data_IF_514227648825
#
_entry.id   IF_514227648825
#
_cell.length_a   1.000
_cell.length_b   1.000
_cell.length_c   1.000
_cell.angle_alpha   90.00
_cell.angle_beta   90.00
_cell.angle_gamma   90.00
#
_symmetry.space_group_name_H-M   'P 1'
#
loop_
_entity.id
_entity.type
_entity.pdbx_description
1 polymer ?
#
# COMPACT_ATOMS: atom_id res chain seq x y z
N UNK A 1 -3.76 -9.13 30.67
CA UNK A 1 -3.28 -8.57 29.43
C UNK A 1 -4.09 -8.78 28.44
N UNK A 2 -4.48 -9.77 28.04
CA UNK A 2 -5.90 -9.74 27.15
C UNK A 2 -6.94 -8.81 27.11
N UNK A 3 -7.23 -9.04 28.58
CA UNK A 3 -8.55 -8.15 28.80
C UNK A 3 -8.68 -6.68 28.37
N UNK A 4 -7.40 -5.94 29.04
CA UNK A 4 -6.80 -4.61 28.35
C UNK A 4 -7.21 -4.52 26.90
N UNK A 5 -6.32 -5.24 26.18
CA UNK A 5 -6.08 -5.66 24.35
C UNK A 5 -7.79 -5.24 23.81
N UNK A 6 -8.60 -6.58 24.95
CA UNK A 6 -10.07 -6.33 24.11
C UNK A 6 -10.74 -5.18 24.19
N UNK A 7 -10.43 -4.71 25.84
CA UNK A 7 -11.24 -3.28 25.37
C UNK A 7 -10.68 -1.90 25.54
N UNK A 8 -9.08 -1.96 24.62
CA UNK A 8 -8.38 -0.69 24.65
C UNK A 8 -7.98 -1.07 23.51
N UNK A 9 -8.01 -2.05 22.48
CA UNK A 9 -7.03 -2.13 21.22
C UNK A 9 -5.89 -2.47 21.86
N UNK A 10 -5.07 -1.96 22.87
CA UNK A 10 -3.65 -1.94 22.92
C UNK A 10 -3.06 -2.75 23.59
N UNK A 11 -1.88 -3.06 23.46
CA UNK A 11 -1.42 -4.72 23.97
C UNK A 11 -0.58 -3.83 25.20
N UNK A 12 -0.78 -3.86 26.69
CA UNK A 12 -0.18 -3.80 28.07
C UNK A 12 0.82 -4.46 27.92
N UNK A 13 1.60 -2.65 28.55
CA UNK A 13 3.13 -2.16 28.68
C UNK A 13 3.30 -1.74 30.12
N UNK A 14 4.47 -2.06 30.85
CA UNK A 14 4.31 -1.16 31.91
C UNK A 14 4.80 0.64 31.51
N UNK A 15 5.05 0.99 30.45
CA UNK A 15 5.21 2.45 30.35
C UNK A 15 3.62 2.67 30.23
N UNK A 16 2.82 2.15 30.51
CA UNK A 16 1.22 2.52 30.42
C UNK A 16 1.05 3.26 32.08
N UNK A 17 2.24 2.99 33.06
CA UNK A 17 1.60 3.20 34.27
C UNK A 17 1.87 4.70 33.88
N UNK A 18 3.12 5.22 33.61
CA UNK A 18 3.37 6.62 33.57
C UNK A 18 2.26 7.42 33.12
N UNK A 19 2.09 8.60 34.14
CA UNK A 19 0.98 9.28 33.88
C UNK A 19 0.85 10.28 32.65
N UNK A 20 2.10 10.45 32.39
CA UNK A 20 2.91 11.20 31.10
C UNK A 20 2.78 10.78 29.62
N UNK A 21 2.83 9.06 29.73
CA UNK A 21 3.21 8.42 28.21
C UNK A 21 1.93 7.67 27.68
N UNK A 22 1.50 8.54 26.73
CA UNK A 22 0.17 7.41 26.03
C UNK A 22 0.74 7.28 24.71
N UNK A 23 0.57 5.16 25.12
CA UNK A 23 0.93 4.67 24.13
C UNK A 23 0.45 4.84 23.05
N UNK A 24 -0.67 5.14 22.82
CA UNK A 24 -1.50 5.39 21.72
C UNK A 24 -1.47 7.05 20.82
N UNK A 25 -1.33 7.85 21.83
CA UNK A 25 -0.94 9.04 21.08
C UNK A 25 0.84 9.46 20.82
N UNK A 26 1.84 8.47 21.87
CA UNK A 26 2.88 8.57 21.63
C UNK A 26 3.81 7.73 20.34
N UNK A 27 2.49 6.86 19.90
CA UNK A 27 3.23 5.21 19.42
C UNK A 27 3.55 6.26 17.59
N UNK A 28 4.72 6.74 17.01
CA UNK A 28 4.85 7.36 15.78
C UNK A 28 4.22 6.50 14.85
N UNK A 29 3.55 6.97 13.88
CA UNK A 29 2.81 6.08 12.52
C UNK A 29 3.88 6.38 11.48
N UNK A 30 4.92 5.71 11.12
CA UNK A 30 5.81 6.07 9.55
C UNK A 30 4.87 6.05 8.72
N UNK A 31 5.47 7.64 8.37
CA UNK A 31 4.58 8.16 6.85
C UNK A 31 5.32 7.50 5.71
N UNK A 32 6.12 6.51 5.61
CA UNK A 32 6.57 5.70 4.81
C UNK A 32 5.92 4.12 4.49
N UNK A 33 5.70 3.85 5.74
CA UNK A 33 4.90 2.30 5.38
C UNK A 33 3.41 2.83 5.41
N UNK A 34 3.16 3.56 6.43
CA UNK A 34 1.60 3.95 6.51
C UNK A 34 1.03 4.79 4.92
N UNK A 35 1.71 5.75 4.54
CA UNK A 35 0.90 6.65 3.64
C UNK A 35 1.44 5.43 2.12
N UNK A 36 2.97 5.60 1.87
CA UNK A 36 3.33 4.98 0.31
C UNK A 36 2.65 3.77 0.01
N UNK A 37 3.45 2.56 1.32
CA UNK A 37 3.10 1.58 1.33
C UNK A 37 1.49 1.16 1.59
N UNK A 38 1.06 2.03 2.35
CA UNK A 38 -0.34 1.24 2.46
C UNK A 38 -1.61 2.11 1.91
N UNK A 39 -1.86 3.89 2.02
CA UNK A 39 -2.14 4.26 0.82
C UNK A 39 -2.28 4.57 -0.40
N UNK A 40 -0.81 4.58 -0.75
CA UNK A 40 -0.91 5.03 -2.66
C UNK A 40 -0.90 3.17 -2.83
N UNK A 41 -0.21 2.39 -2.47
CA UNK A 41 0.22 1.21 -2.71
C UNK A 41 -1.46 0.58 -3.05
N UNK A 42 -2.42 0.92 -1.84
CA UNK A 42 -3.53 0.25 -2.01
C UNK A 42 -4.36 0.81 -3.01
N UNK A 43 -4.53 2.19 -3.13
CA UNK A 43 -5.14 2.91 -4.42
C UNK A 43 -4.53 1.83 -5.39
N UNK A 44 -3.23 2.24 -5.95
CA UNK A 44 -2.65 2.30 -7.07
C UNK A 44 -2.76 0.30 -7.40
N UNK A 45 -2.36 -0.47 -6.48
CA UNK A 45 -2.25 -2.14 -6.83
C UNK A 45 -3.55 -2.58 -6.52
N UNK A 46 -4.18 -2.30 -5.87
CA UNK A 46 -5.28 -3.33 -4.63
C UNK A 46 -6.77 -2.61 -5.53
N UNK A 47 -6.62 -1.36 -5.54
CA UNK A 47 -7.86 -0.84 -6.54
C UNK A 47 -7.46 -1.31 -7.81
N UNK A 48 -6.42 0.07 -8.54
CA UNK A 48 -6.86 0.17 -10.58
C UNK A 48 -6.08 -0.87 -10.72
N UNK A 49 -5.16 -1.84 -10.46
CA UNK A 49 -4.81 -3.01 -11.22
C UNK A 49 -5.26 -4.25 -10.62
N UNK A 50 -6.12 -4.78 -9.62
CA UNK A 50 -6.47 -5.75 -9.03
C UNK A 50 -7.65 -6.07 -9.61
N UNK A 51 -8.82 -4.92 -9.30
CA UNK A 51 -10.00 -4.93 -10.16
C UNK A 51 -9.83 -3.93 -11.45
N UNK A 52 -8.86 -4.31 -12.70
CA UNK A 52 -8.83 -4.06 -13.49
C UNK A 52 -9.59 -3.05 -13.90
N UNK A 53 -9.10 -2.06 -13.26
CA UNK A 53 -9.58 -0.30 -13.71
C UNK A 53 -9.20 -0.07 -14.65
N UNK A 54 -7.75 0.03 -14.40
CA UNK A 54 -6.61 0.08 -15.31
C UNK A 54 -6.22 -1.17 -15.87
N UNK A 55 -6.68 -1.15 -17.52
CA UNK A 55 -6.04 -3.03 -17.99
C UNK A 55 -4.62 -2.99 -18.94
N UNK A 56 -4.20 -4.14 -18.73
CA UNK A 56 -2.47 -4.16 -19.51
C UNK A 56 -3.33 -4.11 -21.06
N UNK A 57 -1.91 -3.65 -22.23
CA UNK A 57 -2.54 -4.06 -23.36
C UNK A 57 -2.80 -5.62 -23.81
N UNK A 58 -3.74 -5.76 -24.64
CA UNK A 58 -3.91 -7.32 -25.39
C UNK A 58 -3.15 -7.43 -26.13
N UNK A 59 -2.53 -8.90 -26.91
CA UNK A 59 -1.87 -8.44 -27.75
C UNK A 59 -1.82 -8.54 -29.25
N UNK A 60 -3.24 -7.85 -29.85
CA UNK A 60 -3.97 -7.50 -30.40
C UNK A 60 -4.13 -5.78 -31.13
N UNK A 61 -2.83 -5.63 -30.25
CA UNK A 61 -2.19 -3.94 -30.50
C UNK A 61 -3.10 -2.63 -29.96
N UNK A 62 -3.97 -2.96 -29.39
CA UNK A 62 -4.86 -1.71 -29.14
C UNK A 62 -4.37 -0.89 -27.67
N UNK A 63 -4.15 0.06 -27.91
CA UNK A 63 -3.29 0.51 -26.38
C UNK A 63 -4.41 0.56 -25.97
N UNK A 64 -3.98 0.18 -24.57
CA UNK A 64 -4.82 0.41 -23.54
C UNK A 64 -4.62 1.07 -22.15
N UNK A 65 -5.58 1.29 -21.08
CA UNK A 65 -4.89 2.36 -20.26
C UNK A 65 -3.62 2.31 -19.85
N UNK A 66 -3.18 1.24 -19.56
CA UNK A 66 -1.67 0.82 -19.02
C UNK A 66 -0.33 1.09 -19.99
N UNK A 67 -1.14 0.88 -21.26
CA UNK A 67 -0.28 1.08 -22.27
C UNK A 67 0.23 2.19 -22.57
N UNK A 68 -0.44 3.52 -22.47
CA UNK A 68 -0.81 4.57 -22.34
C UNK A 68 0.29 5.12 -21.42
N UNK A 69 0.58 4.39 -20.13
CA UNK A 69 1.06 4.83 -19.03
C UNK A 69 2.96 4.71 -19.60
N UNK A 70 3.22 3.40 -19.90
CA UNK A 70 3.88 2.10 -20.60
C UNK A 70 4.74 3.44 -21.35
N UNK A 71 4.13 3.43 -22.63
CA UNK A 71 4.56 4.83 -23.49
C UNK A 71 4.87 6.10 -23.07
N UNK A 72 4.57 6.81 -22.12
CA UNK A 72 4.79 7.96 -21.35
C UNK A 72 5.98 7.64 -20.22
N UNK A 73 6.27 6.65 -19.90
CA UNK A 73 7.57 6.10 -18.70
C UNK A 73 8.52 5.51 -19.65
N UNK A 74 8.47 5.34 -21.00
CA UNK A 74 9.75 4.98 -21.92
C UNK A 74 9.93 6.08 -22.32
N UNK A 75 9.68 7.81 -22.81
CA UNK A 75 10.42 8.84 -23.31
C UNK A 75 10.19 10.02 -22.04
N UNK A 76 9.74 9.37 -20.67
CA UNK A 76 9.94 9.95 -19.69
C UNK A 76 11.66 10.11 -19.31
N UNK A 77 12.08 11.31 -18.84
CA UNK A 77 13.39 11.67 -18.74
C UNK A 77 13.64 12.34 -17.54
N UNK A 78 13.83 11.73 -16.06
CA UNK A 78 13.96 11.77 -15.17
C UNK A 78 15.21 12.20 -14.59
N UNK A 79 15.49 13.69 -13.92
CA UNK A 79 16.58 13.88 -12.97
C UNK A 79 17.12 12.72 -12.14
N UNK A 80 18.92 12.68 -12.37
CA UNK A 80 19.59 11.99 -11.68
C UNK A 80 19.03 11.67 -10.16
N UNK A 81 19.20 12.80 -9.42
CA UNK A 81 18.19 12.80 -7.95
C UNK A 81 16.82 12.28 -8.07
N UNK A 82 16.07 12.18 -9.03
CA UNK A 82 14.61 11.79 -8.57
C UNK A 82 14.69 10.22 -8.75
N UNK A 83 13.31 9.63 -8.35
CA UNK A 83 12.87 8.36 -8.35
C UNK A 83 12.84 8.18 -9.44
N UNK A 84 13.13 7.02 -10.28
CA UNK A 84 12.37 6.13 -11.39
C UNK A 84 11.33 5.18 -11.66
N UNK A 85 10.81 5.25 -12.08
CA UNK A 85 9.47 4.06 -12.28
C UNK A 85 9.77 2.88 -13.23
N UNK A 86 9.46 1.62 -13.11
CA UNK A 86 9.65 0.53 -13.71
C UNK A 86 8.69 0.93 -14.86
N UNK A 87 9.80 0.64 -16.18
CA UNK A 87 8.63 1.03 -17.48
C UNK A 87 7.54 0.07 -17.73
N UNK A 88 7.45 -1.06 -17.21
CA UNK A 88 6.01 -1.80 -16.60
C UNK A 88 5.26 -1.84 -15.65
N UNK A 89 5.90 -0.97 -15.29
CA UNK A 89 5.02 -0.92 -14.00
C UNK A 89 3.06 -1.09 -14.27
N UNK A 90 3.26 -2.27 -13.19
CA UNK A 90 1.63 -2.58 -12.79
C UNK A 90 0.72 -4.21 -13.65
N UNK A 91 1.94 -4.34 -14.32
CA UNK A 91 2.50 -6.07 -14.85
C UNK A 91 3.07 -6.51 -13.65
N UNK A 92 2.96 -7.83 -14.01
CA UNK A 92 3.72 -8.97 -13.00
C UNK A 92 4.87 -8.67 -13.53
N UNK A 93 5.35 -8.46 -14.98
CA UNK A 93 6.91 -8.12 -15.28
C UNK A 93 7.46 -7.12 -14.91
N UNK A 94 6.82 -5.75 -13.94
CA UNK A 94 7.45 -4.81 -13.73
C UNK A 94 7.69 -5.02 -12.50
N UNK A 95 7.52 -5.88 -11.45
CA UNK A 95 7.18 -6.39 -10.19
C UNK A 95 6.71 -5.25 -9.31
N UNK A 96 6.99 -5.45 -7.74
CA UNK A 96 6.05 -4.54 -6.77
C UNK A 96 6.75 -3.12 -6.76
N UNK A 97 6.67 -2.04 -6.95
CA UNK A 97 6.98 -1.10 -6.17
C UNK A 97 7.73 -0.79 -5.06
N UNK A 98 8.50 -0.35 -4.81
CA UNK A 98 9.07 -0.04 -3.77
C UNK A 98 8.41 1.37 -3.22
N UNK A 99 9.16 1.52 -1.36
CA UNK A 99 8.31 3.02 -1.44
C UNK A 99 8.63 4.57 -1.80
N UNK A 100 9.84 4.78 -2.35
CA UNK A 100 10.52 5.52 -2.71
C UNK A 100 10.10 5.68 -4.57
N UNK A 101 9.93 4.30 -5.36
CA UNK A 101 9.37 4.57 -6.32
C UNK A 101 7.55 4.96 -6.36
N UNK A 102 6.95 4.65 -5.23
CA UNK A 102 5.22 5.29 -4.87
C UNK A 102 5.52 7.01 -4.09
N UNK A 103 6.62 7.15 -4.00
CA UNK A 103 6.69 8.32 -3.20
C UNK A 103 7.18 9.46 -4.37
N UNK A 104 7.91 8.94 -5.25
CA UNK A 104 8.33 9.59 -6.93
C UNK A 104 7.01 9.92 -7.65
N UNK A 105 6.26 8.82 -7.76
CA UNK A 105 5.41 8.57 -8.62
C UNK A 105 4.34 9.18 -8.27
N UNK A 106 4.05 9.36 -7.16
CA UNK A 106 2.50 10.36 -6.63
C UNK A 106 2.97 12.05 -6.10
N UNK A 107 4.00 12.14 -5.58
CA UNK A 107 4.47 13.63 -5.50
C UNK A 107 5.40 14.11 -7.01
N UNK A 108 5.52 13.35 -8.55
CA UNK A 108 5.83 13.85 -9.72
C UNK A 108 5.14 13.06 -10.83
N UNK A 109 5.44 11.83 -10.90
CA UNK A 109 5.23 11.60 -12.26
C UNK A 109 3.58 11.20 -12.33
N UNK A 110 2.97 10.70 -11.50
CA UNK A 110 1.66 10.61 -11.34
C UNK A 110 0.65 12.46 -11.38
N UNK A 111 1.60 13.22 -10.97
CA UNK A 111 0.91 14.80 -11.10
C UNK A 111 1.33 14.99 -12.02
N UNK A 112 2.55 14.74 -12.87
CA UNK A 112 3.04 15.48 -14.24
C UNK A 112 2.14 14.39 -15.63
N UNK A 113 1.87 13.23 -15.17
CA UNK A 113 0.64 12.52 -15.89
C UNK A 113 -0.88 13.51 -15.41
N UNK A 114 -0.61 14.43 -14.73
CA UNK A 114 -2.16 15.19 -14.33
C UNK A 114 -2.67 15.37 -15.58
N UNK A 115 -2.28 16.08 -16.87
CA UNK A 115 -3.02 15.41 -17.97
C UNK A 115 -2.95 13.98 -18.68
N UNK A 116 -3.10 12.94 -18.04
CA UNK A 116 -2.67 11.51 -18.33
C UNK A 116 -4.04 10.59 -17.50
N UNK A 117 -3.86 10.72 -16.11
CA UNK A 117 -4.77 10.28 -15.37
C UNK A 117 -6.05 10.77 -15.54
N UNK A 118 -6.74 12.12 -16.02
CA UNK A 118 -7.73 12.40 -15.47
C UNK A 118 -8.10 12.06 -17.39
N UNK A 119 -6.84 12.47 -18.36
CA UNK A 119 -7.15 12.00 -19.60
C UNK A 119 -7.57 10.63 -19.97
N UNK A 120 -6.86 9.30 -19.39
CA UNK A 120 -7.19 8.05 -19.32
C UNK A 120 -8.39 7.85 -18.95
N UNK A 121 -8.42 8.44 -17.73
CA UNK A 121 -10.16 8.47 -17.40
C UNK A 121 -11.28 9.07 -18.54
N UNK A 122 -10.83 10.21 -19.11
CA UNK A 122 -11.58 10.82 -20.17
C UNK A 122 -11.53 10.11 -21.32
N UNK A 123 -10.65 9.26 -21.77
CA UNK A 123 -10.17 8.44 -23.00
C UNK A 123 -11.32 7.44 -22.92
N UNK A 124 -10.95 6.41 -21.86
CA UNK A 124 -11.90 4.98 -21.50
C UNK A 124 -13.15 5.11 -20.29
N UNK A 125 -13.46 5.82 -20.15
CA UNK A 125 -14.75 6.24 -18.73
C UNK A 125 -16.22 5.64 -19.49
N UNK A 126 -16.04 6.03 -21.00
CA UNK A 126 -17.40 5.87 -21.94
C UNK A 126 -17.64 4.62 -22.41
N UNK A 127 -16.13 4.04 -22.74
CA UNK A 127 -16.20 2.27 -22.90
C UNK A 127 -16.39 1.44 -21.82
N UNK A 128 -15.40 1.99 -20.47
CA UNK A 128 -15.59 1.62 -19.33
C UNK A 128 -17.04 1.62 -18.63
N UNK A 129 -17.76 2.54 -19.18
CA UNK A 129 -19.81 2.45 -18.57
C UNK A 129 -20.25 1.70 -19.64
N UNK A 130 -20.00 1.50 -21.33
CA UNK A 130 -20.48 0.52 -22.37
C UNK A 130 -20.32 -0.92 -21.53
N UNK A 131 -19.25 -1.01 -21.67
CA UNK A 131 -18.39 -2.61 -20.75
C UNK A 131 -19.32 -2.94 -19.05
N UNK A 132 -19.53 -1.84 -18.53
CA UNK A 132 -20.74 -2.25 -17.56
C UNK A 132 -22.03 -2.06 -17.73
N UNK A 133 -22.54 -1.34 -18.51
CA UNK A 133 -24.13 -1.34 -18.93
C UNK A 133 -24.31 -2.75 -19.62
N UNK A 134 -23.33 -3.30 -20.54
CA UNK A 134 -23.31 -4.78 -20.91
C UNK A 134 -23.21 -6.52 -19.88
N UNK A 135 -22.17 -5.29 -18.92
CA UNK A 135 -22.10 -6.52 -17.70
C UNK A 135 -23.57 -6.55 -16.73
N UNK A 136 -23.99 -5.91 -16.63
CA UNK A 136 -25.72 -5.69 -16.26
C UNK A 136 -26.64 -6.00 -16.58
N UNK A 137 -27.08 -6.23 -17.88
CA UNK A 137 -27.86 -6.74 -18.73
C UNK A 137 -27.57 -8.08 -19.27
N UNK A 138 -26.28 -8.58 -19.20
CA UNK A 138 -26.06 -10.00 -18.54
C UNK A 138 -25.98 -10.73 -18.03
N UNK A 139 -25.98 -9.70 -16.91
CA UNK A 139 -25.84 -10.56 -15.20
C UNK A 139 -26.93 -11.39 -14.63
N UNK A 140 -28.32 -11.29 -15.09
CA UNK A 140 -29.70 -11.67 -14.44
C UNK A 140 -29.27 -13.25 -16.02
N UNK A 141 -29.13 -13.38 -16.95
CA UNK A 141 -28.83 -14.31 -17.79
C UNK A 141 -27.75 -15.47 -16.84
N UNK A 142 -26.56 -15.17 -16.47
CA UNK A 142 -25.84 -15.45 -16.22
C UNK A 142 -25.88 -16.09 -14.60
N UNK A 143 -26.67 -15.54 -13.94
CA UNK A 143 -27.27 -15.87 -12.18
C UNK A 143 -28.37 -16.57 -12.73
N UNK A 144 -28.95 -16.76 -13.59
CA UNK A 144 -30.07 -17.63 -13.90
C UNK A 144 -29.56 -19.16 -14.28
N UNK A 145 -28.74 -19.22 -15.40
CA UNK A 145 -27.95 -19.95 -15.87
C UNK A 145 -27.09 -20.80 -14.19
N UNK A 146 -26.25 -20.09 -13.85
CA UNK A 146 -25.73 -20.90 -12.50
C UNK A 146 -26.57 -21.39 -11.45
N UNK A 147 -28.14 -20.26 -11.43
CA UNK A 147 -29.15 -21.17 -10.17
C UNK A 147 -30.10 -22.52 -10.98
N UNK A 148 -29.61 -22.78 -11.75
CA UNK A 148 -30.14 -23.98 -12.30
C UNK A 148 -28.51 -24.89 -12.39
N UNK A 149 -27.75 -24.62 -12.32
CA UNK A 149 -26.40 -25.41 -12.43
C UNK A 149 -26.34 -25.82 -10.90
N UNK A 150 -26.54 -25.22 -9.76
CA UNK A 150 -26.46 -25.18 -8.76
C UNK A 150 -27.62 -26.13 -8.31
N UNK A 151 -28.91 -25.95 -8.39
CA UNK A 151 -30.30 -26.56 -8.35
C UNK A 151 -29.96 -28.35 -8.64
N UNK A 152 -29.72 -28.44 -10.20
CA UNK A 152 -29.16 -29.78 -10.19
C UNK A 152 -27.55 -30.71 -9.62
N UNK A 153 -26.41 -29.81 -9.25
CA UNK A 153 -25.36 -30.11 -8.15
C UNK A 153 -25.98 -30.77 -6.99
N UNK A 154 -27.05 -29.62 -6.40
CA UNK A 154 -28.05 -29.95 -5.23
C UNK A 154 -28.32 -31.34 -5.02
N UNK A 155 -29.09 -31.43 -6.24
CA UNK A 155 -30.08 -32.73 -6.14
C UNK A 155 -28.65 -33.80 -6.39
N UNK A 156 -27.78 -33.80 -7.26
CA UNK A 156 -26.82 -34.94 -6.90
C UNK A 156 -25.62 -34.83 -5.83
N UNK A 157 -25.54 -34.37 -4.88
CA UNK A 157 -24.95 -34.04 -3.95
C UNK A 157 -25.89 -33.47 -2.92
N UNK A 158 -26.88 -34.65 -2.53
CA UNK A 158 -27.47 -34.21 -0.62
C UNK A 158 -26.61 -34.01 0.45
N UNK A 159 -26.99 -33.09 1.02
CA UNK A 159 -26.15 -32.85 2.20
C UNK A 159 -25.91 -33.54 3.29
N UNK A 160 -24.46 -34.35 3.71
CA UNK A 160 -24.30 -35.07 4.43
C UNK A 160 -24.03 -34.64 5.64
N UNK A 161 -24.47 -35.37 7.04
CA UNK A 161 -24.50 -34.84 8.15
C UNK A 161 -22.69 -34.41 8.58
N UNK A 162 -22.45 -33.11 9.19
CA UNK A 162 -21.38 -32.43 9.32
C UNK A 162 -20.28 -33.51 10.21
N UNK A 163 -19.57 -34.25 9.35
CA UNK A 163 -18.12 -35.09 10.46
C UNK A 163 -17.15 -34.59 9.61
N UNK A 164 -16.33 -34.23 10.95
CA UNK A 164 -15.37 -33.40 10.88
C UNK A 164 -13.74 -34.25 9.73
N UNK A 165 -13.04 -33.01 8.84
CA UNK A 165 -12.08 -33.98 8.96
C UNK A 165 -11.89 -34.35 7.66
N UNK A 166 -11.67 -34.23 6.49
CA UNK A 166 -10.42 -34.18 5.62
C UNK A 166 -10.78 -33.90 3.97
N UNK A 167 -10.06 -33.09 3.50
CA UNK A 167 -10.47 -32.16 2.18
C UNK A 167 -9.93 -33.61 0.87
N UNK A 168 -10.79 -34.23 0.99
CA UNK A 168 -10.57 -34.84 -0.75
C UNK A 168 -10.49 -34.08 -1.69
N UNK A 169 -9.84 -34.29 -2.90
CA UNK A 169 -10.26 -33.67 -3.87
C UNK A 169 -11.47 -33.68 -4.68
N UNK A 170 -12.68 -33.06 -4.48
CA UNK A 170 -13.71 -33.32 -4.78
C UNK A 170 -13.90 -33.78 -6.63
N UNK A 171 -14.91 -34.98 -6.57
CA UNK A 171 -14.68 -35.03 -8.26
C UNK A 171 -15.68 -34.80 -8.65
N UNK A 172 -16.77 -33.77 -7.71
CA UNK A 172 -17.71 -32.76 -8.83
C UNK A 172 -17.77 -31.16 -8.01
N UNK A 173 -17.22 -30.54 -7.93
CA UNK A 173 -16.73 -29.17 -7.05
C UNK A 173 -18.20 -28.56 -7.20
N UNK A 174 -18.40 -27.68 -6.30
CA UNK A 174 -19.65 -27.02 -6.21
C UNK A 174 -19.14 -25.51 -7.15
N UNK A 175 -20.45 -25.42 -7.69
CA UNK A 175 -20.82 -23.99 -8.84
C UNK A 175 -20.53 -23.00 -8.50
N UNK A 176 -19.67 -22.26 -8.54
CA UNK A 176 -18.93 -21.21 -8.08
C UNK A 176 -20.28 -19.86 -8.58
N UNK A 177 -20.73 -19.20 -7.84
CA UNK A 177 -21.68 -18.07 -8.25
C UNK A 177 -20.93 -17.00 -8.84
N UNK A 178 -21.85 -16.29 -9.94
CA UNK A 178 -21.02 -15.36 -10.63
C UNK A 178 -21.04 -13.79 -10.06
N UNK A 179 -19.77 -13.53 -10.06
CA UNK A 179 -19.72 -12.49 -9.43
C UNK A 179 -20.36 -11.04 -9.86
N UNK A 180 -21.24 -10.21 -8.75
CA UNK A 180 -21.99 -9.22 -9.16
C UNK A 180 -21.42 -8.19 -10.37
N UNK A 181 -22.18 -7.71 -11.56
CA UNK A 181 -21.37 -6.33 -11.96
C UNK A 181 -20.52 -5.23 -11.24
N UNK A 182 -19.30 -4.72 -11.44
CA UNK A 182 -18.87 -3.81 -10.65
C UNK A 182 -18.61 -2.58 -11.38
N UNK A 183 -18.77 -1.79 -11.28
CA UNK A 183 -18.32 -0.22 -11.53
C UNK A 183 -16.43 -0.16 -11.93
N UNK A 184 -15.81 -0.03 -12.84
CA UNK A 184 -14.69 -0.75 -13.49
C UNK A 184 -13.59 1.40 -13.25
N UNK A 185 -14.33 2.00 -13.82
CA UNK A 185 -13.97 3.46 -13.88
C UNK A 185 -15.23 4.52 -13.45
N UNK A 186 -15.03 5.24 -12.16
CA UNK A 186 -15.98 5.99 -11.74
C UNK A 186 -15.73 7.48 -12.45
N UNK A 187 -16.72 8.24 -12.57
CA UNK A 187 -16.25 9.01 -13.21
C UNK A 187 -15.16 10.51 -12.06
N UNK A 188 -15.83 10.57 -11.13
CA UNK A 188 -15.14 10.83 -9.97
C UNK A 188 -13.90 10.89 -9.47
N UNK A 189 -13.20 9.52 -10.06
CA UNK A 189 -11.89 9.02 -9.85
C UNK A 189 -10.51 9.98 -10.10
N UNK A 190 -10.85 10.72 -11.32
CA UNK A 190 -9.49 11.72 -11.48
C UNK A 190 -9.78 13.28 -10.25
N UNK A 191 -10.94 13.73 -10.15
CA UNK A 191 -11.17 14.81 -9.39
C UNK A 191 -10.79 13.88 -7.99
N UNK A 192 -11.26 13.09 -7.76
CA UNK A 192 -10.80 12.52 -6.51
C UNK A 192 -8.85 12.53 -6.08
N UNK A 193 -8.61 11.55 -7.16
CA UNK A 193 -7.12 11.73 -7.09
C UNK A 193 -6.27 12.92 -6.76
N UNK A 194 -6.99 13.58 -7.82
CA UNK A 194 -6.94 15.37 -7.04
C UNK A 194 -6.97 16.04 -5.93
N UNK A 195 -8.13 15.11 -5.55
CA UNK A 195 -8.27 16.08 -4.32
C UNK A 195 -7.75 15.04 -3.72
N UNK A 196 -7.72 13.86 -3.10
CA UNK A 196 -6.68 12.74 -2.52
C UNK A 196 -5.04 13.25 -2.56
N UNK A 197 -4.64 14.10 -3.58
CA UNK A 197 -3.61 14.34 -3.82
C UNK A 197 -3.47 16.26 -3.02
N UNK A 198 -4.39 16.26 -3.14
CA UNK A 198 -4.61 17.68 -2.41
C UNK A 198 -5.70 17.64 -0.83
N UNK A 199 -6.01 16.70 -0.37
CA UNK A 199 -6.39 16.04 0.75
C UNK A 199 -5.71 15.20 1.53
N UNK A 200 -4.42 14.79 1.43
CA UNK A 200 -2.99 14.61 1.51
C UNK A 200 -2.45 15.81 1.70
N UNK A 201 -2.49 16.83 1.12
CA UNK A 201 -2.01 18.46 1.82
C UNK A 201 -3.18 19.14 2.76
N UNK A 202 -4.47 18.79 2.50
CA UNK A 202 -5.33 18.43 3.51
C UNK A 202 -5.96 17.67 4.04
N UNK A 203 -5.80 16.81 5.01
CA UNK A 203 -5.87 16.62 6.05
C UNK A 203 -6.95 15.18 6.50
N UNK A 204 -7.40 15.06 5.20
CA UNK A 204 -8.46 13.37 4.86
C UNK A 204 -9.89 13.63 6.14
N UNK A 205 -11.02 13.85 5.09
CA UNK A 205 -12.32 13.89 5.93
C UNK A 205 -13.44 13.19 4.94
N UNK A 206 -12.58 12.99 3.88
CA UNK A 206 -14.00 12.54 2.78
C UNK A 206 -14.31 11.08 1.90
N UNK A 207 -13.23 10.41 2.54
CA UNK A 207 -12.79 8.68 1.95
C UNK A 207 -14.00 7.67 2.40
N UNK A 208 -15.00 8.25 3.23
CA UNK A 208 -15.91 7.12 3.81
C UNK A 208 -16.98 6.62 3.30
N UNK A 209 -17.54 7.98 1.87
CA UNK A 209 -18.36 8.00 1.05
C UNK A 209 -18.63 7.00 0.32
N UNK A 210 -17.80 6.95 -0.31
CA UNK A 210 -17.31 6.32 -1.89
C UNK A 210 -17.07 4.97 -1.95
N UNK A 211 -16.03 4.47 -1.19
CA UNK A 211 -15.60 2.49 -1.25
C UNK A 211 -16.57 1.70 0.01
N UNK A 212 -17.35 2.89 1.03
CA UNK A 212 -17.52 2.23 2.05
C UNK A 212 -16.43 1.35 3.18
N UNK A 213 -17.29 1.39 4.41
CA UNK A 213 -16.21 0.80 5.85
C UNK A 213 -15.69 -0.67 5.67
N UNK A 214 -16.17 -1.66 4.15
CA UNK A 214 -15.74 -2.28 4.27
C UNK A 214 -13.97 -2.56 3.36
N UNK A 215 -13.83 -0.89 2.37
CA UNK A 215 -12.69 -1.40 1.75
C UNK A 215 -11.80 -0.62 2.73
N UNK A 216 -11.68 0.71 3.70
CA UNK A 216 -10.62 0.79 4.42
C UNK A 216 -9.94 0.28 5.23
N UNK A 217 -8.65 0.13 4.96
CA UNK A 217 -7.77 -0.20 5.66
C UNK A 217 -7.24 0.73 7.05
N UNK A 218 -6.43 -0.04 7.78
CA UNK A 218 -6.38 0.74 9.20
C UNK A 218 -5.43 1.83 9.09
N UNK A 219 -4.50 1.86 7.98
CA UNK A 219 -3.82 2.85 7.67
C UNK A 219 -4.17 4.24 6.95
N UNK A 220 -5.57 3.87 6.64
CA UNK A 220 -6.43 5.25 5.84
C UNK A 220 -6.77 6.03 6.98
N UNK A 221 -7.34 5.18 8.34
CA UNK A 221 -7.22 5.91 9.70
C UNK A 221 -6.03 6.40 10.43
N UNK A 222 -4.83 5.77 10.14
CA UNK A 222 -3.47 5.90 11.15
C UNK A 222 -2.87 7.08 10.41
N UNK A 223 -3.53 7.69 8.99
CA UNK A 223 -2.99 8.86 7.93
C UNK A 223 -4.15 9.84 8.45
N UNK A 224 -5.03 9.86 9.36
CA UNK A 224 -5.74 11.07 10.28
C UNK A 224 -4.90 11.76 11.10
N UNK A 225 -4.20 10.47 11.76
CA UNK A 225 -3.17 11.43 13.05
C UNK A 225 -1.80 11.87 12.40
N UNK A 226 -1.80 11.83 11.16
CA UNK A 226 -0.43 12.30 10.53
C UNK A 226 0.45 13.74 11.09
N UNK A 227 -0.89 14.85 10.98
CA UNK A 227 -0.84 16.01 11.42
C UNK A 227 -0.19 16.00 12.54
N UNK A 228 -1.21 15.62 13.70
CA UNK A 228 -0.51 15.68 14.79
C UNK A 228 0.21 15.34 15.23
N UNK A 229 0.89 14.30 14.70
CA UNK A 229 2.46 13.87 14.45
C UNK A 229 3.51 14.74 14.20
N UNK A 230 3.26 15.42 13.02
CA UNK A 230 3.82 16.54 12.64
C UNK A 230 4.05 17.72 13.43
N UNK A 231 2.88 18.18 14.14
CA UNK A 231 3.00 18.98 15.07
C UNK A 231 4.28 18.80 16.71
N UNK A 232 3.77 17.35 16.55
CA UNK A 232 4.58 16.59 18.03
C UNK A 232 6.15 16.53 17.78
N UNK A 233 6.10 16.21 16.78
CA UNK A 233 7.53 15.11 16.47
C UNK A 233 8.31 16.16 15.50
N UNK A 234 7.68 17.47 14.97
CA UNK A 234 8.51 18.00 13.96
C UNK A 234 8.06 17.83 11.99
N UNK A 235 8.89 18.03 11.43
CA UNK A 235 9.08 17.95 10.00
C UNK A 235 8.85 16.43 9.72
N UNK A 236 8.15 15.97 8.83
CA UNK A 236 7.87 13.88 8.30
C UNK A 236 8.93 13.85 8.08
N UNK A 237 10.32 14.50 7.80
CA UNK A 237 11.62 13.53 7.43
C UNK A 237 12.69 13.65 8.43
N UNK A 238 12.05 13.78 9.96
CA UNK A 238 12.64 13.30 11.20
C UNK A 238 11.88 12.59 11.68
N UNK A 239 10.82 11.62 11.33
CA UNK A 239 11.10 10.75 11.90
C UNK A 239 10.22 9.37 10.50
N UNK A 240 10.49 9.50 9.27
CA UNK A 240 9.87 8.35 8.64
C UNK A 240 11.04 7.49 8.60
N UNK A 241 10.54 6.31 7.98
CA UNK A 241 11.91 5.06 7.91
C UNK A 241 12.67 4.74 7.05
N UNK A 242 12.57 5.00 6.05
CA UNK A 242 14.24 5.16 5.23
C UNK A 242 15.33 5.11 5.04
N UNK A 243 15.27 6.42 6.48
CA UNK A 243 16.71 6.11 7.12
C UNK A 243 17.28 5.13 7.79
N UNK A 244 16.23 4.46 8.64
CA UNK A 244 16.59 3.43 9.38
C UNK A 244 16.54 2.08 8.25
N UNK A 245 15.75 2.07 7.75
CA UNK A 245 15.63 1.29 6.22
C UNK A 245 17.11 0.96 5.47
N UNK A 246 17.30 2.24 5.16
CA UNK A 246 18.78 2.46 4.68
C UNK A 246 19.91 1.71 5.54
N UNK A 247 19.76 2.14 6.95
CA UNK A 247 21.41 1.63 7.93
C UNK A 247 20.93 0.05 8.28
N UNK A 248 19.92 -0.48 7.85
CA UNK A 248 19.42 -2.33 7.83
C UNK A 248 20.07 -2.47 7.47
N UNK A 249 19.35 -1.65 6.01
CA UNK A 249 20.23 -2.41 4.78
C UNK A 249 21.53 -2.53 4.68
N UNK A 250 22.42 -1.26 5.29
CA UNK A 250 23.86 -1.34 5.50
C UNK A 250 24.42 -2.38 6.18
N UNK A 251 23.61 -2.91 7.58
CA UNK A 251 23.54 -3.72 8.44
C UNK A 251 23.65 -5.32 7.91
N UNK A 252 22.70 -5.35 7.35
CA UNK A 252 22.65 -6.64 6.75
C UNK A 252 23.63 -7.35 5.69
N UNK A 253 23.91 -6.07 4.96
CA UNK A 253 25.38 -6.45 3.99
C UNK A 253 26.55 -6.49 4.83
N UNK A 254 26.83 -6.10 5.63
CA UNK A 254 28.09 -6.02 6.64
C UNK A 254 28.57 -7.72 6.72
N UNK A 255 29.66 -8.19 6.07
CA UNK A 255 30.10 -9.10 6.21
C UNK A 255 30.11 -9.92 7.74
N UNK A 256 29.67 -10.33 8.42
CA UNK A 256 29.81 -11.45 9.96
C UNK A 256 30.52 -12.04 10.14
N UNK A 257 31.22 -12.62 8.67
CA UNK A 257 32.12 -13.38 8.78
C UNK A 257 31.08 -14.56 9.50
N UNK A 258 30.23 -15.04 9.85
CA UNK A 258 29.75 -16.87 10.24
C UNK A 258 29.85 -16.24 11.81
N UNK A 259 30.55 -14.83 12.32
CA UNK A 259 30.07 -14.76 13.83
C UNK A 259 28.58 -14.64 14.42
N UNK A 260 28.30 -15.36 15.61
CA UNK A 260 26.93 -15.39 16.59
C UNK A 260 26.78 -15.39 17.88
N UNK A 261 25.77 -15.16 18.40
CA UNK A 261 25.71 -15.24 20.01
C UNK A 261 26.37 -13.73 20.37
N UNK A 262 25.93 -12.99 20.00
CA UNK A 262 26.44 -11.74 20.59
C UNK A 262 27.87 -10.70 20.08
N UNK A 263 28.33 -11.33 19.66
CA UNK A 263 29.67 -11.19 19.17
C UNK A 263 30.30 -9.80 18.90
N UNK A 264 29.67 -9.60 17.21
CA UNK A 264 29.11 -8.26 16.56
C UNK A 264 28.83 -7.20 17.19
N UNK A 265 27.54 -7.56 18.16
CA UNK A 265 26.83 -6.48 19.02
C UNK A 265 28.02 -5.79 19.78
N UNK A 266 29.18 -6.90 20.61
CA UNK A 266 29.63 -6.31 21.14
C UNK A 266 30.89 -5.72 21.11
N UNK A 267 31.36 -6.24 19.80
CA UNK A 267 32.20 -4.87 18.71
C UNK A 267 32.14 -3.77 18.51
N UNK A 268 30.80 -3.77 17.92
CA UNK A 268 30.03 -2.63 17.49
C UNK A 268 29.87 -1.48 18.70
N UNK A 269 29.47 -2.09 19.78
CA UNK A 269 29.42 -1.35 20.83
C UNK A 269 30.82 -0.98 21.52
N UNK A 270 31.43 -1.42 21.38
CA UNK A 270 32.98 -0.86 21.96
C UNK A 270 33.62 0.06 20.92
N UNK A 271 32.84 -0.31 19.38
CA UNK A 271 33.95 0.92 18.27
C UNK A 271 32.97 2.00 18.71
N UNK A 272 31.74 1.91 19.08
CA UNK A 272 30.89 3.03 19.48
C UNK A 272 31.18 3.64 20.30
N UNK A 273 31.63 3.08 21.84
CA UNK A 273 32.45 3.25 22.77
C UNK A 273 33.40 4.12 22.84
N UNK A 274 34.53 3.96 21.74
CA UNK A 274 35.64 4.28 21.54
C UNK A 274 35.57 5.60 20.54
N UNK A 275 34.68 5.54 19.48
CA UNK A 275 34.61 6.60 19.03
C UNK A 275 33.78 7.90 19.54
N UNK A 276 32.98 7.27 20.48
CA UNK A 276 32.70 8.69 21.68
C UNK A 276 33.31 9.37 22.52
N UNK A 277 34.26 8.74 22.82
CA UNK A 277 35.05 8.86 23.81
C UNK A 277 36.67 9.80 22.81
N UNK A 278 36.99 9.47 21.59
CA UNK A 278 37.73 10.47 20.70
C UNK A 278 36.90 11.68 20.34
N UNK A 279 35.62 11.64 19.69
CA UNK A 279 35.18 12.79 19.18
C UNK A 279 35.05 13.72 21.11
N UNK A 280 34.50 12.90 21.92
CA UNK A 280 34.78 13.53 23.24
C UNK A 280 36.34 14.52 23.81
N UNK A 281 37.56 14.20 23.38
CA UNK A 281 39.14 14.66 23.82
C UNK A 281 38.70 15.30 22.37
N UNK A 282 38.59 15.09 21.38
CA UNK A 282 39.02 16.15 20.03
C UNK A 282 37.89 17.69 20.56
N UNK A 283 36.89 17.34 21.03
CA UNK A 283 35.98 18.38 21.41
C UNK A 283 36.39 19.61 22.13
N UNK A 284 36.97 19.12 23.27
CA UNK A 284 37.43 19.39 24.46
C UNK A 284 39.01 20.16 23.98
N UNK A 285 39.51 19.43 23.33
CA UNK A 285 41.36 20.10 22.76
C UNK A 285 40.75 21.44 21.90
N UNK A 286 39.77 21.11 21.16
CA UNK A 286 39.39 22.44 20.29
C UNK A 286 38.75 23.46 21.01
N UNK A 287 38.23 23.15 21.99
CA UNK A 287 37.75 24.08 22.71
C UNK A 287 38.70 25.05 23.57
N UNK A 288 39.81 24.39 24.12
CA UNK A 288 41.04 25.10 24.54
C UNK A 288 41.88 25.85 23.88
N UNK A 289 41.69 25.59 22.45
CA UNK A 289 42.68 26.57 21.74
C UNK A 289 42.29 27.28 21.03
N UNK A 290 40.99 27.90 21.35
CA UNK A 290 40.45 28.86 21.08
C UNK A 290 40.26 30.09 22.30
#
# INVERSE_FOLDING_TARGET
REEHFKRHGSRWSEFMRLPYFNLVRQSVIDPMHNLLLGVVKTQWHDRWIKTSAIRAPTQAGNGRELGVIHRFLESFETPSWAGKLPARVGEPAGGSLTADEYKFAMLTAWPLIVSGIPTIWDRFIDDANKDQEKAVDEYPGRYAAWQAEWNSWRERNPLAPITGKHKKKDKDPEPVAPKPPKVRMQAGEPENLLRLATALKIYCASSVSLYGASALKPNFHWAVHLTEQIQDFGPVYNFWAFLSERLNKVLKNSNVNNWKGGQIEISMLREFSRASRLNALVSTCVIVLN
#
